data_IF_207435632211
#
_entry.id   IF_207435632211
#
_cell.length_a   1.000
_cell.length_b   1.000
_cell.length_c   1.000
_cell.angle_alpha   90.00
_cell.angle_beta   90.00
_cell.angle_gamma   90.00
#
_symmetry.space_group_name_H-M   'P 1'
#
loop_
_entity.id
_entity.type
_entity.pdbx_description
1 polymer ?
#
# COMPACT_ATOMS: atom_id res chain seq x y z
N UNK A 1 -6.42 15.65 13.00
CA UNK A 1 -5.38 14.98 11.86
C UNK A 1 -4.50 13.33 13.07
N UNK A 2 -4.17 13.27 14.47
CA UNK A 2 -3.85 12.36 15.19
C UNK A 2 -5.02 11.16 14.79
N UNK A 3 -6.36 11.55 15.29
CA UNK A 3 -7.51 10.52 15.19
C UNK A 3 -7.26 10.00 13.90
N UNK A 4 -7.01 10.93 13.03
CA UNK A 4 -7.13 9.95 11.35
C UNK A 4 -5.91 9.25 11.16
N UNK A 5 -4.49 9.36 12.02
CA UNK A 5 -3.71 7.94 12.27
C UNK A 5 -3.94 7.21 12.52
N UNK A 6 -4.29 7.54 13.87
CA UNK A 6 -5.43 6.00 14.68
C UNK A 6 -5.60 5.26 13.67
N UNK A 7 -6.84 5.75 13.28
CA UNK A 7 -8.05 4.42 12.42
C UNK A 7 -7.13 3.93 11.26
N UNK A 8 -6.22 4.94 10.68
CA UNK A 8 -5.17 4.49 9.44
C UNK A 8 -4.46 3.03 10.25
N UNK A 9 -3.78 3.37 11.21
CA UNK A 9 -3.02 2.32 12.22
C UNK A 9 -4.08 1.18 11.94
N UNK A 10 -5.25 1.05 12.56
CA UNK A 10 -6.01 0.06 13.10
C UNK A 10 -6.24 -0.66 11.95
N UNK A 11 -6.13 0.14 10.82
CA UNK A 11 -6.86 -0.58 9.75
C UNK A 11 -5.94 -1.71 8.84
N UNK A 12 -4.64 -0.82 9.12
CA UNK A 12 -2.73 -1.50 8.54
C UNK A 12 -2.96 -2.85 9.73
N UNK A 13 -3.26 -2.76 10.72
CA UNK A 13 -3.30 -4.02 11.88
C UNK A 13 -4.16 -5.11 11.19
N UNK A 14 -4.83 -4.99 10.69
CA UNK A 14 -5.98 -5.74 10.26
C UNK A 14 -5.91 -6.63 9.49
N UNK A 15 -4.33 -6.02 8.79
CA UNK A 15 -3.52 -7.25 7.70
C UNK A 15 -3.25 -8.12 8.58
N UNK A 16 -2.82 -8.06 9.68
CA UNK A 16 -1.59 -8.82 10.44
C UNK A 16 -2.39 -10.40 10.68
N UNK A 17 -3.55 -10.38 10.26
CA UNK A 17 -4.55 -11.68 11.28
C UNK A 17 -5.33 -12.18 10.09
N UNK A 18 -5.14 -11.85 8.31
CA UNK A 18 -5.82 -12.08 7.48
C UNK A 18 -4.67 -13.21 6.63
N UNK A 19 -5.35 -14.01 6.45
CA UNK A 19 -5.16 -15.33 5.85
C UNK A 19 -5.58 -15.27 4.27
N UNK A 20 -4.70 -16.32 3.55
CA UNK A 20 -5.23 -16.17 1.98
C UNK A 20 -6.33 -17.10 1.83
N UNK A 21 -7.29 -17.38 2.20
CA UNK A 21 -8.78 -18.20 1.70
C UNK A 21 -8.67 -18.32 0.46
N UNK A 22 -9.39 -16.93 -0.18
CA UNK A 22 -10.03 -16.81 -1.90
C UNK A 22 -8.84 -16.13 -2.63
N UNK A 23 -9.25 -16.27 -4.15
CA UNK A 23 -9.19 -15.06 -4.88
C UNK A 23 -9.43 -13.83 -5.10
N UNK A 24 -10.56 -13.73 -4.50
CA UNK A 24 -11.63 -12.72 -4.41
C UNK A 24 -11.08 -11.68 -3.34
N UNK A 25 -10.93 -12.56 -2.28
CA UNK A 25 -10.60 -11.81 -1.01
C UNK A 25 -8.80 -11.73 -1.04
N UNK A 26 -7.65 -12.21 -1.80
CA UNK A 26 -6.97 -11.53 -2.05
C UNK A 26 -7.11 -9.79 -3.06
N UNK A 27 -7.96 -10.20 -4.31
CA UNK A 27 -8.05 -8.81 -4.95
C UNK A 27 -8.65 -7.34 -4.10
N UNK A 28 -9.76 -8.57 -3.14
CA UNK A 28 -10.25 -7.02 -2.26
C UNK A 28 -8.99 -6.51 -1.50
N UNK A 29 -8.24 -7.79 -1.05
CA UNK A 29 -7.29 -7.19 -0.04
C UNK A 29 -6.01 -6.28 -0.54
N UNK A 30 -5.86 -6.08 -2.00
CA UNK A 30 -4.98 -5.35 -2.74
C UNK A 30 -5.45 -4.11 -3.08
N UNK A 31 -7.06 -4.10 -3.14
CA UNK A 31 -7.41 -2.74 -3.12
C UNK A 31 -7.52 -2.03 -2.18
N UNK A 32 -7.82 -2.74 -1.12
CA UNK A 32 -8.03 -1.53 0.15
C UNK A 32 -6.28 -1.69 0.96
N UNK A 33 -5.68 -2.31 0.21
CA UNK A 33 -3.95 -1.39 0.61
C UNK A 33 -3.65 -0.46 -0.79
N UNK A 34 -4.38 -0.84 -2.06
CA UNK A 34 -4.22 1.00 -2.62
C UNK A 34 -4.85 2.23 -1.96
N UNK A 35 -5.78 1.76 -1.19
CA UNK A 35 -6.59 2.72 -0.78
C UNK A 35 -6.10 3.46 0.41
N UNK A 36 -5.17 2.51 1.04
CA UNK A 36 -4.45 2.83 2.24
C UNK A 36 -3.77 3.76 1.98
N UNK A 37 -2.77 3.14 1.12
CA UNK A 37 -1.64 4.10 0.61
C UNK A 37 -2.29 5.54 -0.28
N UNK A 38 -3.26 5.68 -0.98
CA UNK A 38 -3.75 6.68 -1.64
C UNK A 38 -3.60 7.62 -0.40
N UNK A 39 -4.10 6.84 1.21
CA UNK A 39 -4.65 7.75 1.96
C UNK A 39 -2.98 8.24 3.22
N UNK A 40 -2.52 7.25 3.04
CA UNK A 40 -1.11 7.67 3.86
C UNK A 40 -0.41 9.04 2.72
N UNK A 41 -0.33 8.65 1.19
CA UNK A 41 0.44 9.64 0.71
C UNK A 41 -0.63 11.07 0.86
N UNK A 42 -1.77 11.46 0.62
CA UNK A 42 -2.33 11.82 1.14
C UNK A 42 -2.07 12.85 2.68
N UNK A 43 -2.13 12.18 3.54
CA UNK A 43 -1.41 12.65 5.05
C UNK A 43 -0.21 13.20 4.72
N UNK A 44 0.51 12.29 4.12
CA UNK A 44 1.89 12.62 3.97
C UNK A 44 1.82 14.62 3.40
N UNK A 45 1.80 14.51 2.24
CA UNK A 45 1.03 15.37 1.19
C UNK A 45 0.83 16.40 2.32
N UNK A 46 -0.12 16.49 3.34
CA UNK A 46 -1.03 17.28 4.26
C UNK A 46 0.32 17.70 5.24
N UNK A 47 1.22 17.20 5.76
CA UNK A 47 2.07 17.37 7.00
C UNK A 47 3.31 17.69 6.38
N UNK A 48 3.71 17.50 4.96
CA UNK A 48 4.26 18.46 4.41
C UNK A 48 3.87 19.82 3.99
N UNK A 49 2.60 19.92 3.93
CA UNK A 49 2.40 21.59 3.61
C UNK A 49 2.18 22.22 5.42
N UNK A 50 1.75 21.72 6.16
CA UNK A 50 1.45 22.71 7.42
C UNK A 50 3.13 22.52 8.07
N UNK A 51 3.99 21.73 7.43
CA UNK A 51 5.36 22.05 7.81
C UNK A 51 6.12 23.24 7.65
N UNK A 52 5.63 23.25 6.28
CA UNK A 52 6.01 24.24 5.22
C UNK A 52 5.44 25.86 5.73
N UNK A 53 3.87 25.94 5.94
CA UNK A 53 3.27 26.80 6.25
C UNK A 53 3.81 27.42 7.72
N UNK A 54 4.30 26.69 8.68
CA UNK A 54 4.88 26.47 9.81
C UNK A 54 6.15 27.41 9.60
N UNK A 55 6.94 26.76 8.91
CA UNK A 55 8.51 27.37 8.26
C UNK A 55 8.21 28.84 7.80
N UNK A 56 7.27 29.20 6.69
CA UNK A 56 6.70 30.64 6.57
C UNK A 56 6.50 31.51 7.63
N UNK A 57 5.68 30.63 9.18
CA UNK A 57 5.44 31.84 9.92
C UNK A 57 6.38 31.60 10.69
N UNK A 58 7.46 31.39 10.69
CA UNK A 58 9.04 30.66 11.56
C UNK A 58 8.47 29.98 13.16
N UNK A 59 7.72 29.79 13.04
CA UNK A 59 7.02 29.03 13.89
C UNK A 59 8.07 26.88 13.95
N UNK A 60 8.12 26.56 15.28
CA UNK A 60 8.62 25.11 15.61
C UNK A 60 7.78 24.15 14.22
N UNK A 61 8.27 23.79 13.74
CA UNK A 61 8.18 22.53 12.39
C UNK A 61 7.68 21.28 13.48
N UNK A 62 6.40 20.70 13.25
CA UNK A 62 5.58 20.30 14.20
C UNK A 62 6.49 17.98 13.11
N UNK A 63 6.60 17.25 14.27
CA UNK A 63 6.97 15.64 13.78
C UNK A 63 6.10 15.38 13.65
N UNK A 64 5.58 14.36 12.76
CA UNK A 64 5.04 13.51 12.47
C UNK A 64 5.11 12.09 12.71
N UNK A 65 5.85 11.72 13.67
CA UNK A 65 6.27 10.34 14.10
C UNK A 65 5.49 9.22 13.57
N UNK A 66 4.30 9.21 14.26
CA UNK A 66 3.11 8.23 14.05
C UNK A 66 2.77 8.19 12.20
N UNK A 67 2.83 8.86 11.53
CA UNK A 67 2.41 8.60 10.17
C UNK A 67 3.87 7.80 9.35
N UNK A 68 4.96 8.01 10.04
CA UNK A 68 6.56 7.29 9.60
C UNK A 68 6.25 5.78 10.63
N UNK A 69 5.68 5.57 11.46
CA UNK A 69 5.46 4.41 12.17
C UNK A 69 4.58 3.67 10.95
N UNK A 70 3.62 4.31 10.37
CA UNK A 70 1.97 3.72 9.82
C UNK A 70 2.59 3.24 8.66
N UNK A 71 3.75 4.00 7.76
CA UNK A 71 4.03 3.72 6.72
C UNK A 71 5.43 2.68 6.96
N UNK A 72 6.11 2.60 8.04
CA UNK A 72 6.68 1.31 8.19
C UNK A 72 6.23 -0.14 8.51
N UNK A 73 5.20 0.57 9.21
CA UNK A 73 4.16 -1.04 9.66
C UNK A 73 3.66 -1.51 8.33
N UNK A 74 2.87 -0.46 6.83
CA UNK A 74 2.68 -1.23 6.03
C UNK A 74 3.41 -1.75 4.78
N UNK A 75 4.69 -1.14 4.70
CA UNK A 75 5.53 -1.79 3.64
C UNK A 75 5.54 -3.34 4.03
N UNK A 76 5.47 -4.28 4.49
CA UNK A 76 5.62 -5.75 4.40
C UNK A 76 4.50 -5.95 3.93
N UNK A 77 3.25 -5.32 4.10
CA UNK A 77 1.78 -5.87 3.43
C UNK A 77 1.79 -5.71 2.43
N UNK A 78 2.11 -4.48 1.55
CA UNK A 78 1.98 -4.12 0.17
C UNK A 78 3.13 -4.89 -0.21
N UNK A 79 4.55 -5.13 -0.04
CA UNK A 79 5.43 -6.10 -0.93
C UNK A 79 4.23 -7.30 -0.97
N UNK A 80 3.88 -7.94 -0.01
CA UNK A 80 3.78 -9.23 -0.05
C UNK A 80 2.13 -9.35 -1.17
N UNK A 81 1.51 -8.70 -0.39
CA UNK A 81 -0.10 -8.54 -0.97
C UNK A 81 -0.14 -8.33 -3.03
N UNK A 82 1.11 -7.22 -3.30
CA UNK A 82 1.56 -7.19 -4.68
C UNK A 82 2.14 -8.29 -5.19
N UNK A 83 3.05 -8.54 -3.97
CA UNK A 83 3.68 -9.94 -5.07
C UNK A 83 2.54 -11.24 -5.47
N UNK A 84 1.98 -11.12 -4.50
CA UNK A 84 1.03 -12.30 -4.28
C UNK A 84 0.57 -12.41 -5.56
N UNK A 85 -0.45 -10.63 -5.59
CA UNK A 85 -1.16 -10.81 -6.79
C UNK A 85 -0.60 -10.95 -7.97
N UNK A 86 0.51 -10.25 -8.51
CA UNK A 86 1.48 -10.29 -9.50
C UNK A 86 1.86 -11.88 -10.23
N UNK A 87 2.44 -12.72 -8.72
CA UNK A 87 2.12 -14.47 -8.72
C UNK A 87 1.19 -14.35 -9.30
N UNK A 88 -0.40 -14.45 -8.97
CA UNK A 88 -1.75 -14.64 -9.34
C UNK A 88 -1.81 -14.64 -11.13
N UNK A 89 -1.80 -13.27 -11.10
CA UNK A 89 -2.03 -12.97 -12.60
C UNK A 89 -1.09 -13.41 -13.60
N UNK A 90 0.10 -13.51 -13.97
CA UNK A 90 1.00 -14.22 -14.31
C UNK A 90 1.02 -15.58 -14.57
N UNK A 91 0.17 -16.80 -13.14
CA UNK A 91 -0.10 -17.86 -13.20
C UNK A 91 -1.08 -17.72 -14.24
N UNK A 92 -2.16 -17.26 -14.02
CA UNK A 92 -3.40 -17.34 -14.84
C UNK A 92 -3.31 -17.18 -16.28
N UNK A 93 -2.25 -15.73 -16.53
CA UNK A 93 -2.12 -15.63 -17.93
C UNK A 93 -1.06 -16.85 -18.62
N UNK A 94 -0.29 -17.57 -17.65
CA UNK A 94 0.23 -18.50 -18.47
C UNK A 94 -0.41 -19.82 -18.45
N UNK A 95 -0.91 -20.84 -17.61
CA UNK A 95 -1.71 -21.81 -17.46
C UNK A 95 -3.04 -21.81 -17.97
N UNK A 96 -3.52 -20.62 -18.11
CA UNK A 96 -4.83 -20.54 -18.83
C UNK A 96 -5.01 -19.27 -19.99
N UNK A 97 -3.92 -18.77 -20.54
CA UNK A 97 -3.69 -17.61 -21.22
C UNK A 97 -4.04 -18.36 -22.69
N UNK A 98 -4.09 -17.84 -23.79
CA UNK A 98 -3.67 -18.18 -25.43
C UNK A 98 -2.21 -18.70 -25.79
N UNK A 99 -1.99 -19.73 -26.14
CA UNK A 99 -0.49 -19.89 -26.50
C UNK A 99 0.02 -18.79 -27.55
N UNK A 100 -0.99 -18.61 -28.37
CA UNK A 100 -0.50 -17.36 -29.29
C UNK A 100 -0.65 -16.21 -28.84
N UNK A 101 0.39 -15.70 -28.20
CA UNK A 101 0.93 -14.09 -27.54
C UNK A 101 1.41 -14.39 -26.65
N UNK A 102 2.24 -15.59 -25.87
CA UNK A 102 3.01 -15.69 -24.89
C UNK A 102 4.45 -15.22 -24.96
N UNK A 103 5.18 -14.17 -24.96
CA UNK A 103 6.42 -13.58 -25.34
C UNK A 103 6.68 -14.20 -23.37
N UNK A 104 7.53 -15.16 -23.62
CA UNK A 104 8.33 -15.40 -22.19
C UNK A 104 9.93 -14.08 -21.50
N UNK A 105 10.11 -13.42 -22.81
CA UNK A 105 11.00 -12.69 -22.57
C UNK A 105 10.27 -11.32 -21.69
N UNK A 106 9.28 -10.74 -21.99
CA UNK A 106 8.72 -9.40 -21.21
C UNK A 106 8.34 -10.09 -20.17
N UNK A 107 7.69 -11.33 -19.41
CA UNK A 107 7.65 -11.77 -18.52
C UNK A 107 8.71 -11.99 -17.57
N UNK A 108 9.96 -12.09 -17.93
CA UNK A 108 11.25 -11.95 -16.73
C UNK A 108 12.08 -10.82 -16.25
N UNK A 109 11.46 -9.67 -17.15
CA UNK A 109 11.63 -8.60 -16.73
C UNK A 109 10.86 -7.45 -15.87
N UNK A 110 9.90 -8.23 -14.89
CA UNK A 110 9.06 -7.21 -14.50
C UNK A 110 9.46 -8.01 -12.96
#
# INVERSE_FOLDING_TARGET
FEKKLEDLHKDVDLFKRKDVLSTDEMRTNVEKLADINKLVEEYRAQGELINRDQTLLAWEVTPFPKLQEIMAAKDPYEKLWNTAWQFYTSYERWMNGPFLGLNAEAINDE
#
